data_IF_182631457602
#
_entry.id   IF_182631457602
#
_cell.length_a   1.000
_cell.length_b   1.000
_cell.length_c   1.000
_cell.angle_alpha   90.00
_cell.angle_beta   90.00
_cell.angle_gamma   90.00
#
_symmetry.space_group_name_H-M   'P 1'
#
loop_
_entity.id
_entity.type
_entity.pdbx_description
1 polymer ?
#
# COMPACT_ATOMS: atom_id res chain seq x y z
N UNK A 1 -2.44 26.56 30.65
CA UNK A 1 -1.84 25.80 31.13
C UNK A 1 -2.75 24.24 30.62
N UNK A 2 -1.97 23.40 29.85
CA UNK A 2 -2.45 22.39 29.37
C UNK A 2 -1.82 21.23 29.50
N UNK A 3 -1.22 20.30 30.21
CA UNK A 3 -0.41 19.52 30.43
C UNK A 3 -0.84 18.06 29.99
N UNK A 4 -0.16 17.59 28.66
CA UNK A 4 -0.55 16.53 27.95
C UNK A 4 0.41 15.34 28.77
N UNK A 5 -0.30 13.87 29.33
CA UNK A 5 1.13 13.17 29.43
C UNK A 5 1.29 12.30 28.64
N UNK A 6 2.57 11.98 28.33
CA UNK A 6 3.00 10.90 27.41
C UNK A 6 3.22 9.73 27.84
N UNK A 7 2.37 8.89 27.42
CA UNK A 7 2.51 7.65 27.81
C UNK A 7 3.81 6.50 27.16
N UNK A 8 4.71 5.84 27.53
CA UNK A 8 5.77 5.46 26.76
C UNK A 8 5.29 3.74 27.36
N UNK A 9 4.91 3.15 26.00
CA UNK A 9 4.80 1.97 25.78
C UNK A 9 6.12 1.64 25.68
N UNK A 10 6.94 0.28 26.18
CA UNK A 10 8.44 -0.46 25.83
C UNK A 10 7.68 -1.99 25.44
N UNK A 11 8.62 -2.16 24.31
CA UNK A 11 8.96 -3.73 23.67
C UNK A 11 10.04 -3.83 24.70
N UNK A 12 10.36 -5.08 24.80
CA UNK A 12 11.25 -5.66 25.57
C UNK A 12 11.91 -6.74 24.09
N UNK A 13 12.69 -5.89 22.82
CA UNK A 13 13.43 -7.18 22.19
C UNK A 13 15.09 -6.48 22.02
N UNK A 14 16.07 -7.59 22.76
CA UNK A 14 17.07 -6.82 22.59
C UNK A 14 17.93 -7.35 21.02
N UNK A 15 18.26 -6.10 19.78
CA UNK A 15 18.80 -6.06 18.91
C UNK A 15 19.91 -5.30 19.09
N UNK A 16 21.42 -5.23 18.58
CA UNK A 16 21.82 -4.95 18.54
C UNK A 16 22.41 -3.72 17.83
N UNK A 17 23.21 -2.41 19.02
CA UNK A 17 23.07 -1.31 18.81
C UNK A 17 23.85 -0.32 17.26
N UNK A 18 23.99 -1.27 16.09
CA UNK A 18 24.62 -0.77 15.72
C UNK A 18 24.02 -0.05 13.63
N UNK A 19 23.01 -0.58 13.86
CA UNK A 19 22.07 0.53 12.19
C UNK A 19 21.37 2.01 13.03
N UNK A 20 22.01 2.75 13.17
CA UNK A 20 21.15 4.33 13.93
C UNK A 20 19.92 4.66 12.87
N UNK A 21 19.03 4.81 13.37
CA UNK A 21 17.76 5.98 14.69
C UNK A 21 17.68 6.56 12.89
N UNK A 22 16.77 5.83 11.74
CA UNK A 22 15.80 6.71 11.01
C UNK A 22 14.73 6.48 10.97
N UNK A 23 14.01 5.74 11.26
CA UNK A 23 12.62 4.90 11.21
C UNK A 23 11.67 5.23 11.95
N UNK A 24 11.79 6.24 12.89
CA UNK A 24 10.44 7.14 13.40
C UNK A 24 10.53 8.49 13.65
N UNK A 25 9.36 9.04 13.07
CA UNK A 25 9.28 10.31 12.73
C UNK A 25 9.43 10.96 11.91
N UNK A 26 9.30 10.28 10.36
CA UNK A 26 9.54 11.47 9.12
C UNK A 26 8.36 12.43 9.04
N UNK A 27 8.37 13.00 9.79
CA UNK A 27 7.01 14.59 9.50
C UNK A 27 7.59 14.93 8.35
N UNK A 28 6.70 14.80 7.37
CA UNK A 28 6.95 15.44 5.71
C UNK A 28 6.56 16.64 6.00
N UNK A 29 7.49 17.38 6.33
CA UNK A 29 7.33 19.09 5.91
C UNK A 29 7.04 19.42 4.32
N UNK A 30 5.35 19.51 4.00
CA UNK A 30 5.12 20.26 2.73
C UNK A 30 5.54 21.40 2.66
N UNK A 31 6.90 21.76 2.00
CA UNK A 31 6.94 23.43 1.68
C UNK A 31 6.08 24.00 1.03
N UNK A 32 5.24 24.64 1.25
CA UNK A 32 4.29 25.57 0.96
C UNK A 32 4.80 25.96 -0.09
N UNK A 33 5.12 26.07 -1.30
CA UNK A 33 5.46 26.96 -2.20
C UNK A 33 4.43 27.94 -2.80
N UNK A 34 4.10 29.04 -2.18
CA UNK A 34 3.58 30.45 -2.83
C UNK A 34 4.05 30.74 -3.90
N UNK A 35 2.87 30.33 -5.19
CA UNK A 35 3.32 30.84 -6.32
C UNK A 35 2.96 30.63 -7.51
N UNK A 36 2.37 31.66 -7.38
CA UNK A 36 1.33 31.15 -9.11
C UNK A 36 1.97 31.21 -10.55
N UNK A 37 2.81 29.81 -10.30
CA UNK A 37 3.17 29.19 -11.46
C UNK A 37 2.88 27.63 -11.55
N UNK A 38 1.22 27.34 -12.77
CA UNK A 38 1.01 26.29 -12.42
C UNK A 38 1.88 25.31 -13.24
N UNK A 39 3.06 24.52 -12.43
CA UNK A 39 3.77 23.22 -13.14
C UNK A 39 2.90 22.14 -12.88
N UNK A 40 3.02 21.33 -13.59
CA UNK A 40 2.24 20.24 -13.79
C UNK A 40 2.30 19.87 -12.41
N UNK A 41 1.40 19.03 -11.49
CA UNK A 41 1.45 18.30 -10.77
C UNK A 41 2.25 17.02 -11.48
N UNK A 42 2.75 16.48 -9.74
CA UNK A 42 4.13 15.15 -10.21
C UNK A 42 2.71 13.87 -10.66
N UNK A 43 2.89 13.40 -11.72
CA UNK A 43 2.61 12.07 -11.59
C UNK A 43 3.21 10.78 -10.77
N UNK A 44 2.20 10.06 -9.62
CA UNK A 44 2.75 8.81 -9.02
C UNK A 44 2.11 7.66 -9.50
N UNK A 45 3.40 6.58 -9.95
CA UNK A 45 2.93 5.79 -10.34
C UNK A 45 3.36 4.65 -9.18
N UNK A 46 2.27 3.64 -8.64
CA UNK A 46 2.62 2.35 -8.03
C UNK A 46 2.23 1.36 -8.60
N UNK A 47 3.57 0.43 -8.45
CA UNK A 47 3.64 -1.04 -8.67
C UNK A 47 2.27 -1.56 -7.91
N UNK A 48 1.84 -3.00 -8.49
CA UNK A 48 0.75 -3.76 -7.84
C UNK A 48 1.72 -5.11 -6.99
N UNK A 49 1.86 -5.87 -6.77
CA UNK A 49 2.71 -7.12 -7.02
C UNK A 49 3.89 -6.61 -6.09
N UNK A 50 4.06 -7.13 -4.59
CA UNK A 50 4.95 -7.10 -3.35
C UNK A 50 4.85 -5.90 -3.66
N UNK A 51 4.33 -4.32 -3.95
CA UNK A 51 4.27 -3.05 -3.73
C UNK A 51 3.18 -2.75 -2.76
N UNK A 52 1.86 -2.59 -3.25
CA UNK A 52 0.84 -2.32 -2.92
C UNK A 52 0.48 -3.66 -2.21
N UNK A 53 0.09 -4.77 -2.69
CA UNK A 53 -0.53 -6.14 -2.66
C UNK A 53 1.04 -7.02 -2.10
N UNK A 54 0.67 -7.81 -1.32
CA UNK A 54 2.04 -8.77 -0.61
C UNK A 54 1.88 -9.98 -1.14
N UNK A 55 1.62 -10.38 -2.19
CA UNK A 55 1.61 -11.31 -3.09
C UNK A 55 2.36 -12.72 -2.95
N UNK A 56 4.10 -12.31 -2.92
CA UNK A 56 4.73 -13.38 -2.61
C UNK A 56 4.27 -13.59 -1.57
N UNK A 57 4.52 -13.00 -0.34
CA UNK A 57 4.03 -13.17 1.16
C UNK A 57 3.02 -14.07 1.23
N UNK A 58 1.94 -13.90 0.09
CA UNK A 58 0.54 -14.74 0.58
C UNK A 58 0.80 -15.79 -0.43
N UNK A 59 1.43 -16.11 -1.46
CA UNK A 59 1.46 -17.06 -2.13
C UNK A 59 2.49 -18.16 -1.62
N UNK A 60 3.97 -17.64 -0.78
CA UNK A 60 4.89 -18.55 -0.35
C UNK A 60 5.01 -18.61 1.22
N UNK A 61 3.93 -17.67 1.79
CA UNK A 61 4.04 -18.14 3.10
C UNK A 61 2.74 -18.75 4.08
N UNK A 62 1.65 -17.88 3.39
CA UNK A 62 0.10 -17.49 3.99
C UNK A 62 -0.39 -19.27 3.28
N UNK A 63 -0.61 -19.17 2.23
CA UNK A 63 -1.36 -20.28 1.34
C UNK A 63 -0.49 -21.40 1.61
N UNK A 64 0.66 -21.80 1.50
CA UNK A 64 0.97 -22.77 2.01
C UNK A 64 1.14 -23.70 3.50
N UNK A 65 0.62 -22.25 4.56
CA UNK A 65 0.95 -22.51 5.89
C UNK A 65 -0.93 -23.25 6.17
N UNK A 66 -1.40 -22.86 5.33
CA UNK A 66 -2.91 -23.31 5.65
C UNK A 66 -3.49 -24.59 6.11
N UNK A 67 -3.01 -25.15 5.55
CA UNK A 67 -2.58 -26.48 5.92
C UNK A 67 -2.38 -27.01 7.45
N UNK A 68 -1.75 -26.55 7.82
CA UNK A 68 -1.28 -25.96 9.36
C UNK A 68 -1.97 -25.07 10.36
N UNK A 69 -2.43 -24.16 9.66
CA UNK A 69 -2.93 -22.82 10.61
C UNK A 69 -4.01 -22.44 9.76
N UNK A 70 -4.98 -22.14 10.79
CA UNK A 70 -6.50 -21.25 10.56
C UNK A 70 -6.23 -20.16 9.77
N UNK A 71 -6.56 -19.67 8.51
CA UNK A 71 -6.64 -18.78 7.92
C UNK A 71 -7.02 -16.89 8.62
N UNK A 72 -7.49 -17.62 9.84
CA UNK A 72 -8.11 -16.23 10.40
C UNK A 72 -6.92 -15.52 10.90
N UNK A 73 -5.87 -16.37 11.69
CA UNK A 73 -4.05 -15.95 12.16
C UNK A 73 -3.83 -14.79 11.13
N UNK A 74 -4.12 -15.22 9.79
CA UNK A 74 -3.54 -14.42 9.10
C UNK A 74 -4.40 -12.37 8.46
N UNK A 75 -5.76 -12.79 9.27
CA UNK A 75 -6.57 -12.02 8.48
C UNK A 75 -6.22 -10.63 9.13
N UNK A 76 -5.90 -10.60 10.69
CA UNK A 76 -5.80 -9.12 11.08
C UNK A 76 -4.68 -8.35 10.13
N UNK A 77 -3.62 -9.26 10.02
CA UNK A 77 -2.43 -8.58 9.89
C UNK A 77 -2.74 -7.53 8.16
N UNK A 78 -4.02 -8.84 7.07
CA UNK A 78 -4.09 -8.01 6.34
C UNK A 78 -5.21 -7.08 6.05
N UNK A 79 -5.97 -7.20 6.87
CA UNK A 79 -6.83 -6.03 7.20
C UNK A 79 -5.85 -4.88 7.37
N UNK A 80 -4.84 -5.14 8.32
CA UNK A 80 -4.29 -3.47 8.53
C UNK A 80 -3.55 -3.27 7.45
N UNK A 81 -2.66 -3.91 6.73
CA UNK A 81 -2.36 -4.04 5.46
C UNK A 81 -3.02 -2.85 4.38
N UNK A 82 -4.26 -3.32 4.40
CA UNK A 82 -5.43 -2.92 3.50
C UNK A 82 -5.69 -1.39 4.00
N UNK A 83 -5.47 -1.29 5.08
CA UNK A 83 -5.65 0.20 5.45
C UNK A 83 -4.57 0.85 5.30
N UNK A 84 -3.34 0.71 5.22
CA UNK A 84 -2.23 1.26 4.86
C UNK A 84 -2.40 1.69 3.63
N UNK A 85 -2.51 0.25 2.64
CA UNK A 85 -2.38 0.68 1.58
C UNK A 85 -3.48 1.68 0.87
N UNK A 86 -4.89 1.94 1.45
CA UNK A 86 -5.77 3.22 1.32
C UNK A 86 -5.54 4.38 1.85
N UNK A 87 -4.65 4.71 2.81
CA UNK A 87 -4.50 5.78 3.37
C UNK A 87 -3.01 6.39 2.53
N UNK A 88 -2.13 5.44 2.20
CA UNK A 88 -1.34 5.58 1.03
C UNK A 88 -1.63 6.31 -0.33
N UNK A 89 -2.77 5.49 -0.53
CA UNK A 89 -3.22 6.18 -2.28
C UNK A 89 -4.14 7.18 -1.47
N UNK A 90 -5.06 7.26 -0.53
CA UNK A 90 -5.45 8.67 -0.18
C UNK A 90 -4.58 9.64 -0.13
N UNK A 91 -3.30 9.77 0.45
CA UNK A 91 -2.06 10.50 0.63
C UNK A 91 -1.74 11.16 -0.94
N UNK A 92 -1.23 10.49 -1.11
CA UNK A 92 -0.43 10.35 -2.60
C UNK A 92 -1.63 11.25 -3.80
N UNK A 93 -2.85 10.84 -3.70
CA UNK A 93 -3.60 11.60 -4.57
C UNK A 93 -3.94 13.18 -4.19
N UNK A 94 -3.56 13.79 -2.99
CA UNK A 94 -3.29 14.64 -2.31
C UNK A 94 -2.74 15.83 -3.06
N UNK A 95 -1.41 14.76 -3.40
CA UNK A 95 -0.19 15.46 -3.92
C UNK A 95 0.01 15.22 -5.46
N UNK A 96 -0.94 14.60 -6.15
CA UNK A 96 -0.53 14.72 -7.48
C UNK A 96 -1.62 13.77 -8.42
N UNK A 97 -1.23 13.46 -9.64
CA UNK A 97 -2.08 12.21 -10.25
C UNK A 97 -1.15 10.78 -10.19
N UNK A 98 -2.29 9.89 -9.69
CA UNK A 98 -1.93 8.61 -9.71
C UNK A 98 -2.53 7.50 -10.22
N UNK A 99 -1.69 6.59 -10.88
CA UNK A 99 -1.76 5.77 -11.28
C UNK A 99 -1.44 4.43 -10.96
N UNK A 100 -2.02 3.25 -10.65
CA UNK A 100 -1.24 2.06 -11.02
C UNK A 100 -0.81 1.29 -12.27
N UNK A 101 0.35 0.96 -12.36
CA UNK A 101 0.68 -0.03 -13.65
C UNK A 101 1.13 -1.16 -12.78
N UNK A 102 1.19 -2.31 -13.20
CA UNK A 102 1.17 -3.61 -12.93
C UNK A 102 1.68 -4.77 -13.90
N UNK A 103 2.73 -5.52 -13.81
CA UNK A 103 3.22 -6.93 -14.78
C UNK A 103 1.97 -7.55 -14.58
N UNK A 104 1.36 -7.27 -13.90
CA UNK A 104 -0.12 -8.83 -14.11
C UNK A 104 -0.76 -8.09 -14.73
N UNK A 105 -1.30 -9.37 -15.65
CA UNK A 105 -3.01 -9.10 -16.39
C UNK A 105 -4.51 -8.33 -15.27
N UNK A 106 -5.14 -8.09 -16.05
CA UNK A 106 -6.41 -7.91 -15.09
C UNK A 106 -7.12 -8.72 -14.39
N UNK A 107 -6.60 -10.33 -14.58
CA UNK A 107 -7.56 -10.79 -13.71
C UNK A 107 -7.04 -11.67 -12.74
N UNK A 108 -5.38 -11.22 -13.02
CA UNK A 108 -4.71 -11.35 -11.43
C UNK A 108 -4.70 -10.18 -10.78
N UNK A 109 -5.10 -9.14 -11.14
CA UNK A 109 -5.20 -8.21 -10.46
C UNK A 109 -6.56 -8.00 -9.86
N UNK A 110 -7.56 -8.90 -9.95
CA UNK A 110 -9.32 -9.01 -9.43
C UNK A 110 -9.28 -9.57 -8.27
N UNK A 111 -8.05 -10.88 -8.94
CA UNK A 111 -7.86 -11.78 -7.76
C UNK A 111 -7.14 -11.53 -6.26
N UNK A 112 -5.98 -11.06 -7.04
CA UNK A 112 -4.91 -10.65 -6.33
C UNK A 112 -5.47 -9.11 -4.92
N UNK A 113 -6.08 -8.50 -5.61
CA UNK A 113 -6.85 -7.16 -4.43
C UNK A 113 -7.71 -7.69 -3.76
N UNK A 114 -8.34 -9.35 -3.63
CA UNK A 114 -9.34 -9.91 -2.21
C UNK A 114 -8.77 -10.33 -2.02
N UNK A 115 -6.97 -10.38 -2.03
CA UNK A 115 -6.23 -10.56 -0.44
C UNK A 115 -6.14 -9.02 0.59
N UNK A 116 -6.43 -7.81 -0.11
CA UNK A 116 -6.36 -7.03 1.01
C UNK A 116 -8.13 -6.43 1.60
N UNK A 117 -8.55 -7.67 2.50
CA UNK A 117 -9.49 -7.84 3.01
C UNK A 117 -9.36 -6.18 4.20
N UNK A 118 -10.79 -6.02 4.16
CA UNK A 118 -11.49 -5.21 4.67
C UNK A 118 -11.91 -3.57 4.48
N UNK A 119 -10.60 -3.35 2.83
CA UNK A 119 -10.98 -2.52 1.58
C UNK A 119 -11.20 -2.91 0.54
N UNK A 120 -12.72 -2.21 0.01
CA UNK A 120 -13.17 -2.70 -1.51
C UNK A 120 -12.25 -2.04 -2.71
N UNK A 121 -11.24 -2.47 -2.69
CA UNK A 121 -10.01 -2.11 -3.57
C UNK A 121 -10.92 -1.56 -4.58
N UNK A 122 -11.36 -2.48 -5.58
CA UNK A 122 -12.24 -1.67 -6.62
C UNK A 122 -12.59 0.18 -6.87
N UNK A 123 -13.73 -0.40 -5.11
CA UNK A 123 -14.55 0.75 -4.88
C UNK A 123 -13.69 2.52 -4.30
N UNK A 124 -12.77 1.82 -3.61
CA UNK A 124 -11.28 2.81 -3.42
C UNK A 124 -11.05 3.30 -4.95
N UNK A 125 -10.34 2.80 -6.03
CA UNK A 125 -9.63 2.46 -6.83
C UNK A 125 -10.49 4.17 -7.91
N UNK A 126 -11.76 3.77 -7.86
CA UNK A 126 -13.19 4.65 -8.49
C UNK A 126 -12.90 5.79 -7.70
N UNK A 127 -13.04 5.52 -6.45
CA UNK A 127 -13.43 6.94 -5.81
C UNK A 127 -12.22 7.71 -6.01
N UNK A 128 -11.21 7.69 -6.31
CA UNK A 128 -10.01 8.34 -6.12
C UNK A 128 -9.48 7.96 -7.44
N UNK A 129 -10.31 8.02 -8.68
CA UNK A 129 -10.36 8.30 -9.90
C UNK A 129 -8.56 7.86 -10.34
N UNK A 130 -8.14 6.44 -9.73
CA UNK A 130 -6.84 6.01 -10.36
C UNK A 130 -7.43 4.72 -11.14
N UNK A 131 -6.52 4.90 -12.50
CA UNK A 131 -6.47 3.73 -13.65
C UNK A 131 -5.28 3.11 -13.45
N UNK A 132 -5.75 1.70 -13.30
CA UNK A 132 -4.66 0.62 -13.77
C UNK A 132 -4.47 0.18 -14.80
N UNK A 133 -2.70 0.06 -15.15
CA UNK A 133 -3.02 -0.55 -16.41
C UNK A 133 -2.04 -1.65 -16.45
N UNK A 134 -2.56 -2.47 -16.83
CA UNK A 134 -2.24 -4.27 -17.27
C UNK A 134 -1.01 -4.46 -18.42
N UNK A 135 -0.21 -5.33 -17.59
CA UNK A 135 0.71 -6.26 -18.75
C UNK A 135 -0.09 -7.05 -19.60
N UNK A 136 -0.48 -6.78 -21.02
CA UNK A 136 -0.74 -7.80 -22.05
C UNK A 136 0.33 -8.28 -22.88
N UNK A 137 -0.20 -10.09 -23.01
CA UNK A 137 0.65 -10.40 -23.48
C UNK A 137 0.63 -9.72 -25.26
N UNK A 138 1.62 -9.56 -25.87
CA UNK A 138 1.39 -9.19 -27.41
C UNK A 138 1.08 -10.55 -28.08
N UNK A 139 0.02 -10.56 -29.48
CA UNK A 139 -0.37 -11.35 -30.06
C UNK A 139 -1.68 -11.94 -29.32
N UNK A 140 -2.17 -12.02 -28.45
CA UNK A 140 -3.25 -12.41 -27.81
C UNK A 140 -4.60 -11.58 -28.41
N UNK A 141 -4.88 -11.72 -29.21
CA UNK A 141 -6.47 -10.73 -29.52
C UNK A 141 -7.59 -11.09 -28.71
N UNK A 142 -8.06 -10.22 -27.85
CA UNK A 142 -9.17 -10.55 -26.98
C UNK A 142 -10.21 -10.82 -28.01
N UNK A 143 -10.75 -11.64 -27.76
CA UNK A 143 -12.76 -12.08 -28.49
C UNK A 143 -13.05 -11.08 -27.65
#
# INVERSE_FOLDING_TARGET
AITGTKLKVACPCPIEPELGASLAQGTVVLEEKSGSDSSPLPVIIFDWDDTLCPTWWIQKVMEPSLCRVAASTFYAALEAHARHVEAILRAAKKLGHVDIVTAGNKPWFELSAQYLRGVNVSALLKELDIVVYYAVIPNIVPE
#
